data_IF_157061166921
#
_entry.id   IF_157061166921
#
_cell.length_a   1.000
_cell.length_b   1.000
_cell.length_c   1.000
_cell.angle_alpha   90.00
_cell.angle_beta   90.00
_cell.angle_gamma   90.00
#
_symmetry.space_group_name_H-M   'P 1'
#
loop_
_entity.id
_entity.type
_entity.pdbx_description
1 polymer ?
#
# COMPACT_ATOMS: atom_id res chain seq x y z
N UNK A 1 -3.99 -9.03 10.84
CA UNK A 1 -4.49 -10.49 11.14
C UNK A 1 -4.09 -11.20 10.06
N UNK A 2 -2.62 -12.23 10.25
CA UNK A 2 -2.08 -12.55 8.73
C UNK A 2 -2.74 -13.91 8.27
N UNK A 3 -2.68 -13.79 7.23
CA UNK A 3 -3.31 -15.16 6.45
C UNK A 3 -3.00 -16.35 6.86
N UNK A 4 -1.94 -16.60 7.44
CA UNK A 4 -0.77 -17.80 7.58
C UNK A 4 -1.33 -18.17 9.02
N UNK A 5 -1.46 -17.27 9.87
CA UNK A 5 -1.91 -17.63 11.23
C UNK A 5 -3.60 -18.16 11.41
N UNK A 6 -4.10 -17.78 10.18
CA UNK A 6 -5.63 -18.70 9.87
C UNK A 6 -5.39 -19.88 9.56
N UNK A 7 -4.43 -19.96 8.73
CA UNK A 7 -4.18 -21.50 7.74
C UNK A 7 -3.40 -22.63 9.00
N UNK A 8 -2.86 -22.22 9.75
CA UNK A 8 -2.43 -22.82 10.85
C UNK A 8 -3.29 -22.96 11.83
N UNK A 9 -4.17 -22.49 12.33
CA UNK A 9 -5.28 -22.35 13.02
C UNK A 9 -6.57 -23.86 12.69
N UNK A 10 -6.94 -23.64 11.42
CA UNK A 10 -7.67 -24.34 10.49
C UNK A 10 -7.03 -25.46 10.26
N UNK A 11 -5.44 -25.62 9.79
CA UNK A 11 -4.91 -27.22 9.97
C UNK A 11 -5.08 -27.71 11.40
N UNK A 12 -4.78 -27.00 12.62
CA UNK A 12 -4.68 -27.53 13.78
C UNK A 12 -5.98 -28.22 14.23
N UNK A 13 -7.22 -27.03 14.13
CA UNK A 13 -8.62 -27.07 14.36
C UNK A 13 -9.42 -28.74 13.61
N UNK A 14 -8.73 -28.38 12.49
CA UNK A 14 -9.32 -30.08 11.15
C UNK A 14 -8.77 -30.89 11.75
N UNK A 15 -7.45 -31.34 12.16
CA UNK A 15 -6.89 -31.97 13.04
C UNK A 15 -7.49 -32.95 14.10
N UNK A 16 -7.96 -31.84 14.98
CA UNK A 16 -8.88 -32.22 16.53
C UNK A 16 -10.22 -32.76 16.02
N UNK A 17 -10.97 -32.26 15.13
CA UNK A 17 -11.96 -32.72 14.66
C UNK A 17 -12.54 -33.72 13.89
N UNK A 18 -11.32 -34.11 13.76
CA UNK A 18 -11.42 -35.44 12.49
C UNK A 18 -11.01 -36.67 13.62
N UNK A 19 -9.83 -36.09 14.68
CA UNK A 19 -9.89 -37.26 15.67
C UNK A 19 -10.69 -37.70 16.85
N UNK A 20 -12.26 -36.65 16.79
CA UNK A 20 -13.19 -36.68 17.72
C UNK A 20 -14.31 -35.64 16.86
N UNK A 21 -14.94 -36.51 16.28
CA UNK A 21 -15.92 -35.59 15.32
C UNK A 21 -17.17 -35.73 16.19
N UNK A 22 -17.33 -35.88 17.37
CA UNK A 22 -18.43 -36.34 18.49
C UNK A 22 -18.27 -35.29 19.59
N UNK A 23 -17.40 -34.43 19.29
CA UNK A 23 -16.72 -33.44 20.73
C UNK A 23 -17.77 -32.51 21.15
N UNK A 24 -18.37 -32.09 22.47
CA UNK A 24 -19.09 -32.08 23.00
C UNK A 24 -18.73 -30.54 23.16
N UNK A 25 -19.54 -29.71 23.99
CA UNK A 25 -19.33 -28.26 23.94
C UNK A 25 -18.00 -27.64 24.72
N UNK A 26 -17.69 -27.94 26.06
CA UNK A 26 -16.79 -27.71 26.57
C UNK A 26 -15.63 -28.66 26.20
N UNK A 27 -15.60 -29.55 25.17
CA UNK A 27 -13.94 -30.02 24.30
C UNK A 27 -13.95 -29.19 23.29
N UNK A 28 -15.12 -29.08 22.75
CA UNK A 28 -15.20 -27.96 21.02
C UNK A 28 -14.12 -26.55 21.91
N UNK A 29 -14.65 -25.85 22.99
CA UNK A 29 -14.48 -24.56 23.81
C UNK A 29 -12.85 -24.90 24.08
N UNK A 30 -12.44 -25.77 24.41
CA UNK A 30 -10.79 -25.89 25.13
C UNK A 30 -10.23 -25.95 24.58
N UNK A 31 -10.16 -27.28 23.11
CA UNK A 31 -9.38 -27.95 22.18
C UNK A 31 -9.15 -26.68 21.04
N UNK A 32 -10.78 -25.94 20.89
CA UNK A 32 -10.69 -25.77 19.21
C UNK A 32 -10.86 -24.22 19.49
N UNK A 33 -11.85 -23.49 20.26
CA UNK A 33 -12.17 -22.26 20.15
C UNK A 33 -11.01 -21.29 21.30
N UNK A 34 -10.23 -22.24 21.98
CA UNK A 34 -9.22 -21.39 22.88
C UNK A 34 -8.15 -20.49 21.73
N UNK A 35 -8.05 -21.15 21.10
CA UNK A 35 -6.94 -21.53 19.54
C UNK A 35 -7.47 -20.03 18.75
N UNK A 36 -8.78 -19.93 18.87
CA UNK A 36 -9.55 -19.07 17.80
C UNK A 36 -9.61 -17.46 18.53
N UNK A 37 -9.88 -17.68 19.52
CA UNK A 37 -9.76 -16.35 20.68
C UNK A 37 -8.64 -16.29 20.50
N UNK A 38 -7.36 -16.61 20.65
CA UNK A 38 -5.71 -16.69 20.62
C UNK A 38 -5.71 -15.38 19.03
N UNK A 39 -6.34 -15.76 17.85
CA UNK A 39 -6.11 -15.69 16.60
C UNK A 39 -6.90 -14.33 16.35
N UNK A 40 -8.02 -14.03 17.61
CA UNK A 40 -8.66 -12.89 17.50
C UNK A 40 -7.97 -11.59 18.58
N UNK A 41 -6.55 -11.88 19.45
CA UNK A 41 -5.89 -11.36 20.02
C UNK A 41 -7.07 -11.06 21.48
N UNK A 42 -8.46 -12.46 22.24
CA UNK A 42 -9.25 -12.27 22.90
C UNK A 42 -8.52 -13.14 23.90
N UNK A 43 -7.97 -12.79 25.34
CA UNK A 43 -6.99 -13.11 26.33
C UNK A 43 -7.90 -13.44 27.46
N UNK A 44 -8.26 -14.68 27.90
CA UNK A 44 -8.65 -15.14 29.07
C UNK A 44 -7.30 -15.06 30.49
N UNK A 45 -7.78 -14.32 31.48
CA UNK A 45 -8.64 -13.52 31.89
C UNK A 45 -8.80 -12.61 31.69
N UNK A 46 -7.15 -12.20 30.69
CA UNK A 46 -7.02 -10.90 30.78
C UNK A 46 -7.93 -9.25 30.00
N UNK A 47 -8.49 -9.73 28.82
CA UNK A 47 -9.64 -9.13 28.02
C UNK A 47 -10.54 -9.86 27.86
N UNK A 48 -10.83 -11.17 28.24
CA UNK A 48 -12.04 -11.74 27.82
C UNK A 48 -12.17 -12.63 29.09
N UNK A 49 -13.76 -12.61 29.27
CA UNK A 49 -14.59 -12.93 30.30
C UNK A 49 -15.50 -14.20 30.06
N UNK A 50 -15.29 -15.32 30.83
CA UNK A 50 -15.96 -16.51 30.62
C UNK A 50 -17.48 -16.28 31.17
N UNK A 51 -18.66 -17.29 30.52
CA UNK A 51 -19.31 -17.46 31.25
C UNK A 51 -20.38 -16.12 31.41
N UNK A 52 -20.61 -14.70 30.97
CA UNK A 52 -20.12 -13.37 31.09
C UNK A 52 -21.68 -13.33 31.30
N UNK A 53 -21.87 -12.55 32.34
CA UNK A 53 -23.85 -12.54 32.91
C UNK A 53 -24.45 -11.73 32.11
N UNK A 54 -25.31 -12.04 30.96
CA UNK A 54 -26.38 -10.99 30.21
C UNK A 54 -27.77 -10.76 31.01
N UNK A 55 -28.27 -9.59 31.86
CA UNK A 55 -29.79 -9.78 31.43
C UNK A 55 -30.65 -9.19 30.53
N UNK A 56 -31.59 -10.61 30.04
CA UNK A 56 -32.23 -10.11 29.09
C UNK A 56 -33.97 -10.91 29.20
N UNK A 57 -34.84 -10.65 29.38
CA UNK A 57 -36.29 -10.43 29.50
C UNK A 57 -36.49 -10.96 30.68
N UNK A 58 -36.21 -10.16 31.62
CA UNK A 58 -36.22 -10.54 33.23
C UNK A 58 -35.41 -11.94 33.57
N UNK A 59 -34.32 -12.36 33.00
CA UNK A 59 -34.05 -13.41 33.15
C UNK A 59 -31.92 -13.43 33.04
N UNK A 60 -31.46 -14.10 33.97
CA UNK A 60 -29.81 -13.72 33.97
C UNK A 60 -29.65 -15.17 32.63
N UNK A 61 -28.69 -14.87 31.68
CA UNK A 61 -28.42 -15.49 30.68
C UNK A 61 -27.34 -15.65 31.08
N UNK A 62 -26.15 -16.87 30.07
CA UNK A 62 -24.57 -16.57 30.33
C UNK A 62 -24.18 -16.76 29.21
N UNK A 63 -22.95 -16.09 28.33
CA UNK A 63 -22.96 -15.82 27.09
C UNK A 63 -21.45 -16.55 27.63
N UNK A 64 -20.74 -17.39 26.41
CA UNK A 64 -19.84 -18.26 26.61
C UNK A 64 -18.62 -17.40 26.93
N UNK A 65 -18.41 -16.47 26.09
CA UNK A 65 -17.08 -15.45 25.87
C UNK A 65 -17.39 -13.94 25.92
N UNK A 66 -17.03 -13.12 26.39
CA UNK A 66 -17.58 -11.66 26.45
C UNK A 66 -15.99 -11.29 26.44
N UNK A 67 -15.47 -10.46 25.36
CA UNK A 67 -14.20 -9.32 24.79
C UNK A 67 -15.26 -8.12 25.79
N UNK A 68 -14.05 -7.78 27.01
CA UNK A 68 -14.47 -6.87 28.21
C UNK A 68 -13.03 -5.69 27.71
N UNK A 69 -13.52 -4.32 27.07
CA UNK A 69 -12.59 -3.23 26.82
C UNK A 69 -12.70 -2.12 28.28
N UNK A 70 -11.71 -1.81 28.63
CA UNK A 70 -12.59 -0.84 29.60
C UNK A 70 -13.28 -0.93 30.85
N UNK A 71 -13.56 -2.38 31.18
CA UNK A 71 -15.09 -2.52 32.00
C UNK A 71 -16.04 -3.01 31.22
N UNK A 72 -16.23 -2.54 29.84
CA UNK A 72 -17.36 -3.02 28.51
C UNK A 72 -17.12 -3.75 27.95
N UNK A 73 -18.32 -4.48 27.91
CA UNK A 73 -18.60 -5.80 26.80
C UNK A 73 -19.08 -4.91 25.61
N UNK A 74 -18.08 -5.12 24.24
CA UNK A 74 -17.99 -4.89 23.68
C UNK A 74 -18.20 -5.98 22.25
N UNK A 75 -17.77 -7.53 22.26
CA UNK A 75 -17.78 -8.50 21.41
C UNK A 75 -18.42 -9.63 22.28
N UNK A 76 -18.88 -10.33 22.12
CA UNK A 76 -19.53 -11.82 21.88
C UNK A 76 -19.58 -13.07 21.48
N UNK A 77 -18.99 -13.89 21.71
CA UNK A 77 -18.76 -15.48 21.26
C UNK A 77 -19.57 -16.78 22.06
N UNK A 78 -20.50 -16.91 20.91
CA UNK A 78 -21.30 -18.30 21.91
C UNK A 78 -20.79 -19.30 21.10
N UNK A 79 -20.93 -20.41 21.95
CA UNK A 79 -20.09 -21.78 21.45
C UNK A 79 -21.32 -23.07 21.61
N UNK A 80 -20.81 -24.30 20.51
CA UNK A 80 -21.87 -25.19 21.07
C UNK A 80 -20.73 -26.21 20.51
N UNK A 81 -21.16 -27.46 20.94
CA UNK A 81 -20.27 -28.82 20.30
C UNK A 81 -19.88 -29.13 18.70
N UNK A 82 -18.87 -29.29 18.27
CA UNK A 82 -18.89 -29.95 17.09
C UNK A 82 -19.97 -30.63 16.75
N UNK A 83 -20.38 -32.16 17.44
CA UNK A 83 -21.31 -32.59 17.50
C UNK A 83 -22.80 -32.36 17.37
N UNK A 84 -23.31 -30.58 17.80
CA UNK A 84 -24.39 -29.76 17.27
C UNK A 84 -24.35 -28.83 16.10
N UNK A 85 -24.92 -28.80 14.85
CA UNK A 85 -25.12 -27.79 14.00
C UNK A 85 -25.72 -26.69 14.64
N UNK A 86 -25.98 -25.55 13.76
CA UNK A 86 -25.92 -24.35 14.26
C UNK A 86 -27.53 -23.93 13.76
N UNK A 87 -28.58 -24.11 15.29
CA UNK A 87 -29.83 -23.77 14.67
C UNK A 87 -30.19 -22.71 14.90
N UNK A 88 -31.55 -22.10 14.44
CA UNK A 88 -32.46 -20.79 14.67
C UNK A 88 -32.51 -21.00 16.29
N UNK A 89 -32.66 -21.80 17.28
CA UNK A 89 -32.87 -21.83 18.90
C UNK A 89 -31.47 -20.47 19.20
N UNK A 90 -30.18 -21.08 18.45
CA UNK A 90 -28.60 -20.23 18.85
C UNK A 90 -28.48 -18.98 18.45
N UNK A 91 -28.77 -18.75 17.23
CA UNK A 91 -28.88 -17.11 16.61
C UNK A 91 -30.04 -16.54 17.40
N UNK A 92 -31.08 -16.60 17.74
CA UNK A 92 -31.89 -15.86 18.35
C UNK A 92 -31.35 -15.96 19.87
N UNK A 93 -30.74 -16.80 20.09
CA UNK A 93 -29.86 -16.33 21.70
C UNK A 93 -29.07 -15.68 21.92
N UNK A 94 -28.20 -15.84 20.65
CA UNK A 94 -27.02 -14.40 20.97
C UNK A 94 -27.96 -13.19 20.14
N UNK A 95 -28.59 -13.17 19.17
CA UNK A 95 -29.18 -12.13 18.80
C UNK A 95 -30.05 -11.42 20.08
N UNK A 96 -30.44 -11.75 21.12
CA UNK A 96 -30.89 -11.48 22.15
C UNK A 96 -30.23 -10.78 23.07
N UNK A 97 -28.92 -11.34 23.30
CA UNK A 97 -27.49 -10.86 24.11
C UNK A 97 -27.38 -9.57 23.59
N UNK A 98 -26.86 -9.58 22.08
CA UNK A 98 -26.16 -8.14 21.34
C UNK A 98 -27.38 -6.91 21.96
N UNK A 99 -28.52 -7.37 21.74
CA UNK A 99 -29.97 -6.25 21.89
C UNK A 99 -30.13 -5.99 23.11
N UNK A 100 -30.05 -6.44 24.40
CA UNK A 100 -29.64 -6.12 25.51
C UNK A 100 -28.88 -5.44 26.43
N UNK A 101 -27.46 -5.87 25.75
CA UNK A 101 -26.23 -5.42 26.59
C UNK A 101 -25.51 -4.15 25.51
N UNK A 102 -25.99 -3.78 24.73
CA UNK A 102 -25.05 -2.74 24.22
C UNK A 102 -24.28 -3.10 22.98
N UNK A 103 -24.55 -4.31 22.88
CA UNK A 103 -22.72 -5.28 22.56
C UNK A 103 -22.61 -5.22 20.96
N UNK A 104 -21.67 -4.41 20.14
CA UNK A 104 -22.14 -4.42 18.84
C UNK A 104 -21.21 -5.18 17.62
N UNK A 105 -20.96 -6.46 18.71
CA UNK A 105 -20.57 -7.87 17.51
C UNK A 105 -20.69 -9.02 17.98
N UNK A 106 -21.15 -9.84 17.40
CA UNK A 106 -21.27 -11.65 18.17
C UNK A 106 -20.80 -12.26 16.83
N UNK A 107 -20.03 -13.65 17.57
CA UNK A 107 -19.67 -14.96 16.58
C UNK A 107 -20.73 -15.72 17.45
N UNK A 108 -21.09 -16.81 16.78
CA UNK A 108 -21.53 -17.80 16.95
C UNK A 108 -20.81 -19.08 15.75
N UNK A 109 -20.61 -19.95 16.94
CA UNK A 109 -19.41 -21.12 16.14
C UNK A 109 -20.09 -22.35 17.22
N UNK A 110 -19.50 -23.30 15.88
CA UNK A 110 -19.36 -24.96 16.75
C UNK A 110 -18.39 -25.62 16.73
N UNK A 111 -17.14 -24.71 15.87
CA UNK A 111 -15.88 -25.18 15.41
C UNK A 111 -15.52 -25.44 14.66
N UNK A 112 -16.92 -25.83 13.78
CA UNK A 112 -16.76 -26.04 12.63
C UNK A 112 -17.39 -24.79 11.22
N UNK A 113 -18.52 -24.38 11.84
CA UNK A 113 -19.41 -23.60 11.32
C UNK A 113 -18.82 -22.13 12.10
N UNK A 114 -18.93 -21.18 11.26
CA UNK A 114 -18.63 -19.59 12.10
C UNK A 114 -19.68 -19.09 11.27
N UNK A 115 -20.32 -18.50 12.35
CA UNK A 115 -21.52 -16.64 11.85
C UNK A 115 -21.21 -15.61 12.64
N UNK A 116 -20.75 -14.64 11.56
CA UNK A 116 -20.64 -13.04 12.28
C UNK A 116 -22.21 -12.45 12.20
N UNK A 117 -22.02 -11.59 13.47
CA UNK A 117 -22.76 -10.74 13.54
C UNK A 117 -22.53 -9.02 14.27
N UNK A 118 -23.22 -7.89 13.83
CA UNK A 118 -23.16 -6.82 13.91
C UNK A 118 -24.61 -6.14 14.11
N UNK A 119 -24.80 -5.82 15.34
CA UNK A 119 -25.87 -4.70 15.80
C UNK A 119 -25.65 -3.57 15.60
N UNK A 120 -26.98 -2.98 15.18
CA UNK A 120 -26.90 -1.68 14.55
C UNK A 120 -28.27 -1.12 14.81
N UNK A 121 -27.85 0.13 15.52
CA UNK A 121 -28.98 1.02 15.81
C UNK A 121 -29.59 2.32 14.33
N UNK A 122 -30.85 1.59 13.80
CA UNK A 122 -31.22 2.42 12.40
C UNK A 122 -32.95 3.24 13.20
N UNK A 123 -32.20 4.73 13.26
CA UNK A 123 -33.22 5.59 13.97
C UNK A 123 -33.47 5.19 15.49
N UNK A 124 -34.75 3.83 15.67
CA UNK A 124 -35.35 3.70 16.87
C UNK A 124 -35.43 2.19 17.33
N UNK A 125 -34.96 1.35 15.34
CA UNK A 125 -34.86 -0.11 16.12
C UNK A 125 -33.50 -0.34 16.20
N UNK A 126 -33.32 -1.97 17.56
CA UNK A 126 -32.21 -2.34 17.15
C UNK A 126 -32.01 -3.53 16.28
N UNK A 127 -31.82 -3.59 15.00
CA UNK A 127 -30.79 -4.46 14.35
C UNK A 127 -29.68 -5.84 14.65
N UNK A 128 -30.05 -6.84 13.97
CA UNK A 128 -28.89 -7.71 14.62
C UNK A 128 -29.03 -8.35 13.31
N UNK A 129 -27.70 -7.97 12.38
CA UNK A 129 -27.70 -8.50 11.36
C UNK A 129 -26.21 -9.39 10.83
N UNK A 130 -26.59 -10.59 9.93
CA UNK A 130 -25.29 -11.12 9.83
C UNK A 130 -24.80 -10.72 8.87
N UNK A 131 -23.35 -10.88 8.90
CA UNK A 131 -22.30 -10.28 8.37
C UNK A 131 -22.15 -11.41 7.18
N UNK A 132 -21.27 -12.21 7.69
CA UNK A 132 -21.48 -13.86 7.03
C UNK A 132 -20.97 -15.21 8.01
N UNK A 133 -21.96 -16.20 6.59
CA UNK A 133 -21.47 -17.33 7.19
C UNK A 133 -20.39 -18.21 6.44
N UNK A 134 -19.61 -18.87 7.22
CA UNK A 134 -18.92 -19.93 7.07
C UNK A 134 -18.09 -21.01 7.52
N UNK A 135 -17.90 -22.40 7.00
CA UNK A 135 -17.17 -22.94 7.62
C UNK A 135 -15.62 -23.12 7.73
N UNK A 136 -14.79 -23.63 8.61
CA UNK A 136 -14.00 -23.60 9.11
C UNK A 136 -12.95 -23.70 8.37
N UNK A 137 -12.88 -24.40 6.91
CA UNK A 137 -12.03 -24.24 5.80
C UNK A 137 -12.09 -23.40 5.05
N UNK A 138 -13.01 -22.78 4.53
CA UNK A 138 -13.28 -21.01 3.99
C UNK A 138 -13.07 -20.24 5.01
N UNK A 139 -12.83 -19.83 6.04
CA UNK A 139 -12.42 -18.82 7.07
C UNK A 139 -11.12 -17.98 6.17
N UNK A 140 -10.44 -18.82 5.54
CA UNK A 140 -9.01 -17.90 5.12
C UNK A 140 -9.70 -17.10 4.08
N UNK A 141 -10.80 -17.31 3.53
CA UNK A 141 -11.26 -16.41 2.27
C UNK A 141 -11.82 -15.19 3.57
N UNK A 142 -12.42 -15.61 4.76
CA UNK A 142 -13.18 -14.67 5.65
C UNK A 142 -12.13 -13.92 6.62
N UNK A 143 -11.18 -13.86 6.01
CA UNK A 143 -9.59 -12.63 6.47
C UNK A 143 -10.15 -11.11 7.62
N UNK A 144 -10.92 -10.41 6.38
CA UNK A 144 -11.84 -9.39 6.89
C UNK A 144 -12.50 -9.43 7.81
N UNK A 145 -12.92 -10.50 7.76
CA UNK A 145 -14.37 -10.25 8.88
C UNK A 145 -13.78 -10.43 10.12
N UNK A 146 -12.73 -11.33 10.25
CA UNK A 146 -12.19 -12.01 11.31
C UNK A 146 -11.03 -10.87 11.61
N UNK A 147 -10.88 -9.97 10.57
CA UNK A 147 -9.94 -8.78 11.57
C UNK A 147 -10.93 -7.43 12.23
N UNK A 148 -12.33 -7.60 11.55
CA UNK A 148 -12.89 -6.58 12.54
C UNK A 148 -13.58 -7.65 13.61
N UNK A 149 -13.37 -8.42 13.98
CA UNK A 149 -13.35 -8.84 15.45
C UNK A 149 -12.23 -9.10 16.70
N UNK A 150 -10.95 -8.52 16.14
CA UNK A 150 -9.94 -8.38 16.63
C UNK A 150 -10.05 -7.38 17.53
N UNK A 151 -9.47 -7.74 18.68
CA UNK A 151 -8.93 -6.69 20.28
C UNK A 151 -8.86 -5.28 19.58
N UNK A 152 -7.74 -5.34 19.40
CA UNK A 152 -7.44 -4.05 18.87
C UNK A 152 -7.84 -3.00 17.36
N UNK A 153 -8.39 -3.85 16.54
CA UNK A 153 -10.00 -3.63 16.00
C UNK A 153 -10.75 -2.88 16.04
N UNK A 154 -11.37 -3.53 17.55
CA UNK A 154 -12.37 -2.94 18.51
C UNK A 154 -11.53 -1.94 19.27
N UNK A 155 -10.89 -1.84 19.78
CA UNK A 155 -10.37 -1.09 20.40
C UNK A 155 -10.04 0.34 19.75
N UNK A 156 -9.23 0.58 18.94
CA UNK A 156 -8.46 1.28 17.87
C UNK A 156 -10.30 1.65 16.85
N UNK A 157 -11.52 1.48 16.94
CA UNK A 157 -12.53 1.30 16.61
C UNK A 157 -12.46 1.17 14.71
N UNK A 158 -11.52 0.75 14.33
CA UNK A 158 -11.01 0.46 12.97
C UNK A 158 -12.43 -0.65 12.42
N UNK A 159 -12.98 -1.75 13.64
CA UNK A 159 -13.90 -2.55 12.97
C UNK A 159 -14.98 -2.09 12.90
N UNK A 160 -15.50 -0.47 12.86
CA UNK A 160 -16.56 0.01 12.13
C UNK A 160 -16.36 0.29 10.49
N UNK A 161 -14.77 1.08 10.11
CA UNK A 161 -14.50 1.22 8.81
C UNK A 161 -14.79 0.13 7.95
N UNK A 162 -13.90 -1.12 8.77
CA UNK A 162 -13.42 -2.39 8.00
C UNK A 162 -15.31 -3.03 7.28
N UNK A 163 -15.81 -2.91 8.14
CA UNK A 163 -17.45 -3.65 7.84
C UNK A 163 -18.45 -2.95 7.42
N UNK A 164 -17.86 -1.80 7.13
CA UNK A 164 -18.79 -0.26 6.16
C UNK A 164 -18.40 -0.12 5.32
N UNK A 165 -16.86 -0.97 4.70
CA UNK A 165 -16.44 -0.91 3.82
C UNK A 165 -16.91 -2.82 3.03
N UNK A 166 -16.95 -3.02 3.54
CA UNK A 166 -17.80 -4.70 3.51
C UNK A 166 -19.13 -4.47 2.97
N UNK A 167 -20.16 -3.72 3.48
CA UNK A 167 -21.12 -3.67 3.56
C UNK A 167 -21.28 -2.53 2.19
N UNK A 168 -20.67 -1.39 2.19
CA UNK A 168 -21.11 -0.40 0.85
C UNK A 168 -20.44 -1.94 -0.76
N UNK A 169 -19.35 -2.27 -0.18
CA UNK A 169 -19.23 -3.35 -1.29
C UNK A 169 -19.68 -4.48 -2.03
N UNK A 170 -20.24 -4.92 -0.93
CA UNK A 170 -21.75 -5.80 -1.33
C UNK A 170 -22.58 -5.43 -2.15
N UNK A 171 -23.18 -4.22 -1.85
CA UNK A 171 -24.12 -2.95 -2.20
C UNK A 171 -24.00 -2.98 -3.47
N UNK A 172 -23.10 -2.25 -3.88
CA UNK A 172 -22.18 -1.69 -5.23
C UNK A 172 -22.46 -2.85 -5.69
N UNK A 173 -21.96 -4.43 -5.25
CA UNK A 173 -21.82 -5.69 -6.05
C UNK A 173 -23.12 -6.55 -6.54
N UNK A 174 -24.14 -5.85 -5.46
CA UNK A 174 -25.22 -6.92 -5.90
C UNK A 174 -26.52 -5.19 -6.95
N UNK A 175 -25.86 -4.58 -6.92
CA UNK A 175 -25.99 -3.32 -7.57
C UNK A 175 -25.69 -3.60 -9.10
N UNK A 176 -24.43 -3.95 -9.50
CA UNK A 176 -24.03 -3.75 -10.85
C UNK A 176 -24.18 -5.32 -11.32
N UNK A 177 -24.76 -6.39 -10.03
CA UNK A 177 -25.34 -8.18 -10.50
C UNK A 177 -26.85 -7.50 -11.48
N UNK A 178 -27.49 -6.81 -10.54
CA UNK A 178 -28.80 -6.77 -10.83
C UNK A 178 -29.06 -5.92 -11.97
N UNK A 179 -28.24 -4.80 -12.16
CA UNK A 179 -28.65 -4.04 -13.09
C UNK A 179 -27.75 -4.12 -14.45
N UNK A 180 -27.10 -4.98 -14.73
CA UNK A 180 -26.08 -5.43 -15.58
C UNK A 180 -26.55 -4.72 -16.75
N UNK A 181 -27.26 -5.51 -17.26
CA UNK A 181 -27.90 -5.39 -18.62
C UNK A 181 -28.51 -3.80 -18.82
N UNK A 182 -29.12 -3.10 -18.37
CA UNK A 182 -29.56 -2.00 -18.22
C UNK A 182 -28.15 -0.99 -17.98
N UNK A 183 -27.29 -0.89 -17.05
CA UNK A 183 -26.48 -0.51 -17.50
C UNK A 183 -25.87 -0.42 -18.60
N UNK A 184 -25.44 -1.79 -18.77
CA UNK A 184 -24.17 -2.01 -20.16
C UNK A 184 -25.41 -1.35 -21.08
N UNK A 185 -26.43 -1.37 -21.31
CA UNK A 185 -26.94 -0.65 -23.00
C UNK A 185 -27.21 0.63 -22.33
N UNK A 186 -27.28 1.41 -21.52
CA UNK A 186 -27.17 3.28 -21.36
C UNK A 186 -25.37 3.29 -21.82
N UNK A 187 -24.59 2.35 -21.65
CA UNK A 187 -23.56 2.48 -22.02
C UNK A 187 -23.26 2.77 -23.14
N UNK A 188 -24.09 1.69 -23.74
CA UNK A 188 -23.53 1.69 -25.27
C UNK A 188 -24.83 2.55 -25.99
N UNK A 189 -25.61 2.88 -25.59
CA UNK A 189 -26.53 3.77 -26.46
C UNK A 189 -25.84 5.64 -25.99
N UNK A 190 -24.88 5.84 -24.84
CA UNK A 190 -23.70 6.89 -24.98
C UNK A 190 -22.80 6.69 -26.01
N UNK A 191 -22.35 5.65 -26.26
CA UNK A 191 -21.49 5.42 -27.38
C UNK A 191 -21.73 5.74 -28.70
N UNK A 192 -23.03 4.96 -28.49
CA UNK A 192 -23.86 5.29 -30.36
C UNK A 192 -23.83 6.52 -30.68
N UNK A 193 -24.62 7.55 -29.71
CA UNK A 193 -24.89 8.48 -29.92
C UNK A 193 -23.89 9.84 -29.66
N UNK A 194 -23.02 8.98 -29.62
CA UNK A 194 -21.63 10.26 -29.33
C UNK A 194 -20.58 9.49 -30.51
N UNK A 195 -20.10 8.99 -30.59
CA UNK A 195 -19.42 7.92 -31.68
C UNK A 195 -19.98 7.66 -33.01
N UNK A 196 -20.81 6.65 -32.95
CA UNK A 196 -21.32 6.30 -34.18
C UNK A 196 -22.43 5.07 -33.51
N UNK A 197 -23.32 4.99 -34.16
CA UNK A 197 -24.34 3.51 -34.02
C UNK A 197 -24.02 2.27 -34.42
N UNK A 198 -22.69 2.26 -34.99
CA UNK A 198 -22.09 0.75 -35.38
C UNK A 198 -21.22 0.47 -33.97
N UNK A 199 -21.19 1.09 -33.47
CA UNK A 199 -20.84 0.79 -32.09
C UNK A 199 -22.30 0.19 -30.93
N UNK A 200 -23.03 0.43 -31.37
CA UNK A 200 -24.13 0.07 -30.09
C UNK A 200 -23.53 -1.98 -29.71
N UNK A 201 -23.64 -2.54 -30.69
CA UNK A 201 -23.60 -4.24 -29.76
C UNK A 201 -22.23 -4.06 -29.67
N UNK A 202 -21.05 -3.79 -30.19
CA UNK A 202 -19.59 -4.11 -29.25
C UNK A 202 -19.22 -3.42 -28.16
N UNK A 203 -20.34 -2.01 -28.24
CA UNK A 203 -19.90 -1.83 -26.90
C UNK A 203 -20.68 -2.25 -25.71
N UNK A 204 -21.94 -2.61 -25.93
CA UNK A 204 -23.11 -3.28 -24.80
C UNK A 204 -22.45 -4.70 -24.38
N UNK A 205 -21.63 -5.12 -25.24
CA UNK A 205 -21.02 -6.11 -24.93
C UNK A 205 -19.74 -6.11 -24.32
N UNK A 206 -18.92 -5.67 -24.68
CA UNK A 206 -17.54 -4.79 -23.62
C UNK A 206 -18.18 -4.26 -22.10
N UNK A 207 -19.43 -3.58 -22.02
CA UNK A 207 -19.94 -3.28 -21.15
C UNK A 207 -20.14 -4.13 -19.85
N UNK A 208 -20.83 -5.20 -20.63
CA UNK A 208 -21.31 -6.24 -19.71
C UNK A 208 -20.35 -7.22 -19.16
N UNK A 209 -18.85 -7.15 -20.00
CA UNK A 209 -17.82 -7.86 -19.54
C UNK A 209 -17.14 -6.85 -18.68
N UNK A 210 -17.26 -5.41 -18.75
CA UNK A 210 -16.76 -4.55 -17.83
C UNK A 210 -17.45 -4.94 -16.26
N UNK A 211 -18.63 -5.02 -16.50
CA UNK A 211 -19.29 -5.37 -14.73
C UNK A 211 -18.91 -6.29 -14.25
N UNK A 212 -18.99 -7.53 -15.47
CA UNK A 212 -18.59 -8.92 -14.70
C UNK A 212 -17.39 -8.63 -13.95
N UNK A 213 -16.41 -8.07 -14.35
CA UNK A 213 -15.02 -7.61 -13.79
C UNK A 213 -14.94 -7.17 -12.66
N UNK A 214 -15.27 -5.94 -12.53
CA UNK A 214 -16.05 -5.28 -11.35
C UNK A 214 -16.26 -6.09 -10.49
N UNK A 215 -17.43 -6.73 -10.69
CA UNK A 215 -18.58 -7.78 -9.76
C UNK A 215 -16.94 -8.57 -9.15
N UNK A 216 -16.23 -9.04 -9.94
CA UNK A 216 -15.24 -9.86 -9.31
C UNK A 216 -14.02 -9.60 -8.61
N UNK A 217 -13.57 -8.11 -8.93
CA UNK A 217 -12.70 -7.38 -8.55
C UNK A 217 -13.38 -7.27 -6.93
N UNK A 218 -14.63 -6.48 -6.91
CA UNK A 218 -15.51 -6.22 -5.49
C UNK A 218 -15.42 -7.40 -4.65
N UNK A 219 -15.49 -8.26 -5.34
CA UNK A 219 -15.93 -9.86 -4.25
C UNK A 219 -14.23 -10.29 -3.46
N UNK A 220 -13.20 -10.23 -4.81
CA UNK A 220 -11.95 -10.37 -4.42
C UNK A 220 -11.51 -9.42 -3.03
N UNK A 221 -11.40 -7.86 -3.23
CA UNK A 221 -11.54 -7.22 -2.20
C UNK A 221 -12.31 -7.23 -0.88
N UNK A 222 -13.54 -7.77 -0.81
CA UNK A 222 -14.33 -8.60 0.51
C UNK A 222 -13.97 -9.76 0.98
N UNK A 223 -13.24 -10.26 0.52
CA UNK A 223 -12.71 -11.94 0.92
C UNK A 223 -11.10 -11.40 1.85
N UNK A 224 -10.70 -10.64 0.71
CA UNK A 224 -9.16 -10.70 0.74
C UNK A 224 -8.67 -9.04 0.56
N UNK A 225 -8.55 -8.22 2.06
CA UNK A 225 -8.46 -6.91 1.71
C UNK A 225 -7.02 -6.67 1.60
N UNK A 226 -6.06 -8.03 2.01
CA UNK A 226 -4.83 -7.76 2.15
C UNK A 226 -4.38 -8.39 1.39
N UNK A 227 -5.32 -8.90 -0.11
CA UNK A 227 -5.05 -9.69 -1.31
C UNK A 227 -5.59 -8.94 -2.56
N UNK A 228 -6.05 -7.43 -2.37
CA UNK A 228 -6.45 -6.39 -3.02
C UNK A 228 -6.61 -5.04 -3.00
N UNK A 229 -5.49 -4.55 -3.44
CA UNK A 229 -5.78 -3.45 -4.01
C UNK A 229 -5.93 -2.25 -2.22
N UNK A 230 -4.83 -1.74 -1.59
CA UNK A 230 -4.47 -0.71 -0.87
C UNK A 230 -3.12 -0.56 -0.18
N UNK A 231 -2.05 -0.87 -1.17
CA UNK A 231 -0.89 -0.75 -0.45
C UNK A 231 -0.77 0.68 0.31
N UNK A 232 -1.87 1.67 -0.18
CA UNK A 232 -2.09 2.56 0.40
C UNK A 232 -2.65 2.32 1.85
N UNK A 233 -2.03 2.44 2.88
CA UNK A 233 -2.68 2.59 4.28
C UNK A 233 -3.46 3.41 4.67
N UNK A 234 -3.46 4.46 4.53
CA UNK A 234 -4.35 5.68 4.52
C UNK A 234 -3.73 6.54 3.65
N UNK A 235 -4.60 7.90 4.78
CA UNK A 235 -3.90 9.76 4.50
C UNK A 235 -2.90 9.74 5.34
N UNK A 236 -2.26 10.58 5.09
CA UNK A 236 -0.90 10.77 6.19
C UNK A 236 -0.69 12.77 5.92
N UNK A 237 -0.51 13.34 7.36
CA UNK A 237 -0.11 14.62 6.86
C UNK A 237 1.25 14.62 6.93
N UNK A 238 2.50 15.49 6.00
CA UNK A 238 4.02 15.26 6.23
C UNK A 238 3.85 15.69 7.23
N UNK A 239 3.89 16.68 8.16
CA UNK A 239 4.16 16.92 9.58
C UNK A 239 4.41 15.56 10.91
N UNK A 240 3.68 14.50 10.45
CA UNK A 240 3.26 13.13 11.25
C UNK A 240 4.06 12.09 10.33
N UNK A 241 4.64 12.09 9.41
CA UNK A 241 5.55 11.12 8.85
C UNK A 241 6.73 11.53 10.26
N UNK A 242 6.88 10.32 10.40
CA UNK A 242 8.11 9.79 11.69
C UNK A 242 9.61 9.53 10.46
N UNK A 243 10.94 9.87 11.08
CA UNK A 243 12.24 9.59 10.74
C UNK A 243 12.68 10.82 10.71
N UNK A 244 13.87 10.74 10.87
CA UNK A 244 15.04 12.14 10.69
C UNK A 244 14.99 13.26 9.74
N UNK A 245 15.24 14.55 9.39
CA UNK A 245 14.90 15.17 8.53
C UNK A 245 16.15 14.65 7.76
N UNK A 246 17.49 14.51 7.80
CA UNK A 246 18.31 14.30 6.95
C UNK A 246 17.93 12.70 5.85
N UNK A 247 16.80 12.04 6.17
CA UNK A 247 16.44 10.97 5.80
C UNK A 247 16.01 11.12 4.22
N UNK A 248 16.89 10.01 3.15
CA UNK A 248 16.91 10.55 2.08
C UNK A 248 15.86 9.93 1.77
N UNK A 249 14.99 10.47 0.03
CA UNK A 249 13.68 10.22 -0.29
C UNK A 249 14.07 10.32 -1.89
N UNK A 250 13.49 9.15 -2.63
CA UNK A 250 13.70 9.01 -3.76
C UNK A 250 12.63 9.36 -4.13
N UNK A 251 12.33 10.27 -5.44
CA UNK A 251 10.87 11.21 -6.10
C UNK A 251 11.58 10.36 -7.01
N UNK A 252 9.88 10.06 -7.72
CA UNK A 252 10.18 9.04 -9.07
C UNK A 252 8.52 10.33 -9.52
N UNK A 253 8.59 10.06 -11.01
CA UNK A 253 7.79 10.47 -12.02
C UNK A 253 6.64 9.17 -12.57
N UNK A 254 5.66 9.17 -11.96
CA UNK A 254 4.42 8.51 -12.26
C UNK A 254 3.34 9.04 -12.99
N UNK A 255 2.69 7.79 -13.59
CA UNK A 255 1.42 8.15 -14.12
C UNK A 255 0.60 7.36 -13.62
N UNK A 256 -1.08 8.16 -13.27
CA UNK A 256 -2.36 7.09 -12.35
C UNK A 256 -2.20 5.57 -12.57
N UNK A 257 -1.83 5.24 -13.76
CA UNK A 257 -1.44 4.21 -14.16
C UNK A 257 -0.38 2.89 -13.20
N UNK A 258 0.45 3.57 -13.19
CA UNK A 258 2.03 3.15 -12.52
C UNK A 258 1.25 3.00 -11.27
N UNK A 259 0.37 3.37 -10.16
CA UNK A 259 -0.62 3.22 -9.23
C UNK A 259 -1.10 2.25 -8.48
N UNK A 260 -1.73 1.29 -9.79
CA UNK A 260 -1.75 0.16 -9.92
C UNK A 260 -1.04 -0.90 -9.31
N UNK A 261 0.67 -0.70 -10.09
CA UNK A 261 1.50 -1.47 -9.82
C UNK A 261 2.24 -1.32 -8.37
N UNK A 262 2.08 0.16 -8.34
CA UNK A 262 2.57 0.23 -6.78
C UNK A 262 1.87 0.07 -5.41
N UNK A 263 -0.03 -0.05 -5.38
CA UNK A 263 -0.99 -0.62 -4.90
C UNK A 263 -0.96 -1.94 -4.51
N UNK A 264 -0.89 -2.93 -5.83
CA UNK A 264 -0.96 -4.10 -5.96
C UNK A 264 0.27 -4.96 -5.15
N UNK A 265 1.43 -4.49 -5.64
CA UNK A 265 2.75 -5.17 -4.86
C UNK A 265 3.58 -4.52 -3.76
N UNK A 266 3.25 -3.17 -3.05
CA UNK A 266 3.53 -2.59 -1.94
C UNK A 266 4.93 -1.94 -2.57
N UNK A 267 5.22 -2.07 -3.50
CA UNK A 267 6.51 -2.27 -4.46
C UNK A 267 6.21 -0.70 -5.64
N UNK A 268 7.63 -0.45 -5.89
CA UNK A 268 8.16 0.44 -7.47
C UNK A 268 8.64 -0.25 -8.29
N UNK A 269 8.32 -0.90 -8.97
CA UNK A 269 9.08 -1.76 -9.94
C UNK A 269 9.77 -1.12 -11.06
N UNK A 270 10.61 -2.09 -11.61
CA UNK A 270 11.78 -1.92 -12.96
C UNK A 270 12.26 -0.27 -13.26
N UNK A 271 12.53 0.10 -12.08
CA UNK A 271 13.34 1.20 -11.99
C UNK A 271 15.24 1.07 -12.41
N UNK A 272 15.89 2.24 -12.57
CA UNK A 272 16.76 2.29 -12.36
C UNK A 272 17.18 3.32 -11.55
N UNK A 273 17.95 2.34 -10.05
CA UNK A 273 18.12 3.01 -8.61
C UNK A 273 19.39 2.70 -7.99
N UNK A 274 20.37 4.02 -7.93
CA UNK A 274 21.65 3.95 -7.36
C UNK A 274 21.96 4.12 -6.13
N UNK A 275 20.98 4.39 -5.52
CA UNK A 275 21.26 5.04 -4.34
C UNK A 275 20.52 4.01 -3.60
N UNK A 276 20.41 3.93 -1.61
CA UNK A 276 19.86 3.45 -0.78
C UNK A 276 18.43 4.67 -0.19
N UNK A 277 17.96 5.19 -1.14
CA UNK A 277 16.83 5.93 0.15
C UNK A 277 16.40 5.45 0.91
N UNK A 278 16.11 5.78 1.96
CA UNK A 278 15.05 5.88 3.66
C UNK A 278 13.42 5.58 3.09
N UNK A 279 13.30 6.77 1.86
CA UNK A 279 11.93 6.72 1.39
C UNK A 279 11.53 6.67 -0.02
N UNK A 280 10.42 6.41 -0.19
CA UNK A 280 10.45 6.80 -1.56
C UNK A 280 9.03 7.41 -1.77
N UNK A 281 8.76 8.81 -2.67
CA UNK A 281 7.92 9.37 -3.07
C UNK A 281 7.39 9.37 -4.69
N UNK A 282 6.01 9.62 -5.01
CA UNK A 282 5.11 9.47 -6.18
C UNK A 282 5.03 10.87 -6.92
N UNK A 283 5.52 11.70 -7.88
CA UNK A 283 4.96 12.91 -8.32
C UNK A 283 4.07 12.42 -9.57
N UNK A 284 2.86 13.10 -9.17
CA UNK A 284 1.99 11.97 -10.52
C UNK A 284 1.64 13.15 -11.39
N UNK A 285 2.51 12.78 -12.78
CA UNK A 285 2.90 13.91 -13.95
C UNK A 285 1.87 14.41 -14.80
N UNK A 286 0.47 13.96 -14.99
CA UNK A 286 -0.50 14.36 -15.90
C UNK A 286 -1.62 14.74 -15.35
N UNK A 287 -2.25 13.78 -14.19
CA UNK A 287 -3.70 14.23 -13.60
C UNK A 287 -3.26 14.67 -12.29
N UNK A 288 -2.62 14.82 -11.43
CA UNK A 288 -2.63 15.29 -10.27
C UNK A 288 -1.95 17.24 -10.72
N UNK A 289 -0.62 16.45 -11.24
CA UNK A 289 0.74 17.51 -11.05
C UNK A 289 1.43 17.77 -9.64
N UNK A 290 1.65 16.83 -8.94
CA UNK A 290 1.52 16.72 -7.65
C UNK A 290 2.39 15.50 -6.66
N UNK A 291 3.47 15.50 -6.12
CA UNK A 291 3.73 14.70 -4.76
C UNK A 291 2.83 14.31 -4.09
N UNK A 292 1.93 13.04 -4.03
CA UNK A 292 1.07 12.54 -3.88
C UNK A 292 1.30 11.03 -2.44
N UNK A 293 2.23 10.61 -3.08
CA UNK A 293 2.21 9.27 -2.19
C UNK A 293 3.37 9.07 -1.84
N UNK A 294 3.54 8.66 -0.81
CA UNK A 294 4.98 7.91 -0.23
C UNK A 294 5.10 7.04 0.97
N UNK A 295 6.16 5.89 0.46
CA UNK A 295 6.48 4.88 1.17
C UNK A 295 7.68 4.82 1.70
N UNK A 296 8.08 4.07 3.06
CA UNK A 296 9.44 3.84 3.66
C UNK A 296 10.03 2.14 2.87
N UNK A 297 11.30 2.55 2.66
CA UNK A 297 11.44 1.44 2.14
C UNK A 297 12.50 0.27 3.15
N UNK A 298 11.83 -1.10 2.78
CA UNK A 298 12.73 -2.38 3.28
C UNK A 298 13.51 -2.43 2.82
N UNK A 299 13.72 -2.56 1.07
CA UNK A 299 14.88 -3.25 0.45
C UNK A 299 14.64 -3.02 -1.30
N UNK A 300 15.41 -2.96 -1.57
CA UNK A 300 15.72 -2.76 -3.13
C UNK A 300 16.59 -3.86 -3.78
N UNK A 301 15.56 -5.10 -4.39
CA UNK A 301 16.14 -6.34 -5.18
C UNK A 301 15.84 -6.45 -6.52
N UNK A 302 16.50 -7.74 -7.48
CA UNK A 302 15.99 -7.57 -8.73
C UNK A 302 14.70 -8.32 -8.89
N UNK A 303 13.99 -7.82 -9.93
CA UNK A 303 12.78 -8.38 -10.48
C UNK A 303 12.32 -9.69 -10.02
N UNK A 304 13.35 -10.44 -10.59
CA UNK A 304 13.07 -12.47 -10.04
C UNK A 304 13.28 -12.44 -8.63
N UNK A 305 13.58 -11.81 -7.71
CA UNK A 305 13.48 -11.54 -6.38
C UNK A 305 12.64 -10.68 -5.70
N UNK A 306 11.77 -10.14 -6.56
CA UNK A 306 10.87 -9.39 -5.82
C UNK A 306 9.65 -10.71 -6.29
N UNK A 307 9.11 -10.46 -4.31
CA UNK A 307 7.74 -11.33 -4.25
C UNK A 307 6.51 -10.92 -4.74
N UNK A 308 6.76 -10.32 -6.54
CA UNK A 308 5.14 -9.37 -6.96
C UNK A 308 4.24 -10.98 -6.99
N UNK A 309 3.13 -9.76 -7.12
CA UNK A 309 1.67 -10.46 -7.66
C UNK A 309 1.75 -11.13 -8.88
N UNK A 310 2.19 -10.99 -9.53
CA UNK A 310 1.77 -11.36 -10.95
C UNK A 310 3.32 -11.47 -11.50
N UNK A 311 3.83 -12.46 -12.19
CA UNK A 311 5.33 -12.31 -13.17
C UNK A 311 5.36 -11.07 -13.91
N UNK A 312 6.83 -10.33 -13.38
CA UNK A 312 7.06 -9.21 -14.17
C UNK A 312 6.75 -8.99 -15.60
N UNK A 313 6.73 -9.64 -16.30
CA UNK A 313 6.05 -9.47 -17.62
C UNK A 313 4.90 -9.59 -17.60
N UNK A 314 4.24 -9.37 -16.94
CA UNK A 314 2.55 -9.10 -16.96
C UNK A 314 2.05 -7.80 -16.84
N UNK A 315 3.39 -7.05 -16.28
CA UNK A 315 3.07 -5.57 -16.17
C UNK A 315 3.81 -4.94 -16.75
N UNK A 316 4.72 -5.40 -17.52
CA UNK A 316 5.59 -4.49 -18.81
C UNK A 316 6.26 -5.43 -19.75
N UNK A 317 6.51 -4.93 -21.17
CA UNK A 317 7.20 -5.74 -21.67
C UNK A 317 8.62 -6.23 -21.45
N UNK A 318 8.81 -7.71 -21.43
CA UNK A 318 10.11 -8.42 -20.94
C UNK A 318 11.73 -6.92 -21.42
N UNK A 319 11.41 -6.12 -22.48
CA UNK A 319 12.64 -5.35 -22.64
C UNK A 319 12.85 -4.15 -21.66
N UNK A 320 11.30 -4.08 -21.23
CA UNK A 320 11.57 -2.87 -19.69
C UNK A 320 12.19 -4.06 -18.34
N UNK A 321 12.66 -5.12 -17.96
CA UNK A 321 12.39 -5.73 -17.24
C UNK A 321 14.32 -6.34 -17.71
N UNK A 322 15.04 -5.66 -18.23
CA UNK A 322 16.40 -5.60 -18.94
C UNK A 322 17.22 -5.32 -17.50
N UNK A 323 18.76 -6.31 -17.68
CA UNK A 323 19.62 -6.03 -16.83
C UNK A 323 19.95 -4.48 -16.37
N UNK A 324 19.81 -4.35 -14.71
CA UNK A 324 20.29 -3.44 -13.84
C UNK A 324 18.49 -2.66 -13.78
N UNK A 325 17.50 -2.90 -13.85
CA UNK A 325 15.96 -2.77 -13.57
C UNK A 325 16.50 -3.42 -11.86
N UNK A 326 15.60 -2.88 -11.08
CA UNK A 326 15.50 -2.58 -10.00
C UNK A 326 13.99 -2.77 -9.02
N UNK A 327 13.13 -3.35 -8.17
CA UNK A 327 11.98 -3.49 -7.60
C UNK A 327 12.59 -2.60 -6.08
N UNK A 328 11.91 -2.03 -5.93
CA UNK A 328 11.86 -1.05 -4.36
C UNK A 328 11.11 -1.77 -3.47
N UNK A 329 10.88 -2.38 -2.74
CA UNK A 329 9.93 -2.79 -1.91
C UNK A 329 9.73 -1.99 -0.81
N UNK A 330 8.45 -1.58 -0.70
CA UNK A 330 8.55 -1.17 0.82
C UNK A 330 8.42 -1.84 1.92
N UNK A 331 8.26 -1.40 3.19
CA UNK A 331 8.06 -1.82 4.73
C UNK A 331 6.42 -1.91 4.28
N UNK A 332 5.94 -3.13 5.24
CA UNK A 332 4.54 -3.35 5.18
C UNK A 332 3.54 -2.08 6.05
N UNK A 333 2.64 -1.79 5.61
CA UNK A 333 1.79 -0.64 6.23
C UNK A 333 2.59 0.57 6.11
N UNK A 334 3.53 0.97 4.81
CA UNK A 334 3.85 1.78 5.33
C UNK A 334 4.33 2.98 3.85
N UNK A 335 3.02 2.39 2.78
CA UNK A 335 2.52 3.80 1.15
C UNK A 335 1.30 3.95 2.00
N UNK A 336 1.54 5.64 1.89
CA UNK A 336 0.47 6.45 2.28
C UNK A 336 -0.12 7.28 1.35
N UNK A 337 -1.11 7.89 1.45
CA UNK A 337 -1.25 9.29 0.48
C UNK A 337 -0.87 10.03 1.36
N UNK A 338 -0.65 11.73 1.27
CA UNK A 338 -0.53 12.87 1.93
C UNK A 338 -1.80 13.42 1.85
N UNK A 339 -2.43 13.64 2.99
CA UNK A 339 -3.38 14.65 3.15
C UNK A 339 -3.16 16.19 2.62
N UNK A 340 -1.57 16.59 2.40
CA UNK A 340 -1.48 17.59 2.22
C UNK A 340 -0.19 17.44 1.09
N UNK A 341 -0.69 17.22 -0.22
CA UNK A 341 0.33 16.59 -1.34
C UNK A 341 1.02 17.81 -1.59
N UNK A 342 2.08 18.40 -2.47
CA UNK A 342 2.93 19.10 -3.11
C UNK A 342 2.65 19.42 -4.27
N UNK A 343 1.83 20.48 -4.24
CA UNK A 343 1.34 20.93 -5.51
C UNK A 343 2.60 21.16 -6.71
N UNK A 344 2.76 21.14 -7.98
CA UNK A 344 3.60 21.67 -9.01
C UNK A 344 3.12 22.94 -9.36
N UNK A 345 4.33 23.87 -9.45
CA UNK A 345 4.31 25.35 -10.08
C UNK A 345 5.21 25.39 -10.94
N UNK A 346 6.69 25.21 -11.32
CA UNK A 346 7.17 25.53 -12.23
C UNK A 346 8.44 24.00 -12.38
N UNK A 347 8.60 23.32 -11.67
CA UNK A 347 9.68 22.48 -11.62
C UNK A 347 8.94 21.31 -11.12
N UNK A 348 9.34 20.02 -12.15
CA UNK A 348 9.13 18.41 -12.07
C UNK A 348 9.82 17.47 -12.16
N UNK A 349 9.96 16.25 -11.94
CA UNK A 349 10.81 15.40 -12.07
C UNK A 349 10.88 15.10 -13.08
N UNK A 350 11.78 14.96 -14.37
CA UNK A 350 11.94 14.02 -15.61
C UNK A 350 12.35 13.07 -15.26
N UNK A 351 12.88 12.62 -14.20
CA UNK A 351 13.54 10.95 -14.38
C UNK A 351 13.58 11.17 -12.29
N UNK A 352 14.08 9.73 -11.62
CA UNK A 352 14.68 10.16 -10.55
C UNK A 352 14.85 11.10 -9.66
N UNK A 353 14.80 11.39 -9.02
CA UNK A 353 15.12 12.61 -8.06
C UNK A 353 15.71 12.47 -6.59
N UNK A 354 16.24 13.01 -6.04
CA UNK A 354 16.23 12.83 -4.92
C UNK A 354 16.26 14.21 -3.81
N UNK A 355 15.66 13.79 -2.23
CA UNK A 355 15.47 14.95 -1.58
C UNK A 355 15.79 14.92 -0.17
N UNK A 356 15.32 15.61 0.68
CA UNK A 356 15.67 14.71 2.30
C UNK A 356 14.07 14.86 2.89
N UNK A 357 13.86 13.80 4.06
CA UNK A 357 12.52 13.74 4.69
C UNK A 357 12.34 15.18 4.99
N UNK A 358 12.87 16.01 5.40
CA UNK A 358 12.85 17.58 6.07
C UNK A 358 12.14 18.33 4.98
N UNK A 359 12.59 18.81 3.91
CA UNK A 359 12.24 19.30 2.81
C UNK A 359 11.38 18.92 2.58
N UNK A 360 10.62 17.63 2.15
CA UNK A 360 9.20 17.20 1.62
C UNK A 360 8.48 17.13 2.93
N UNK A 361 8.55 17.03 4.05
CA UNK A 361 7.81 17.93 5.22
C UNK A 361 7.14 19.67 4.79
N UNK A 362 8.30 20.17 4.60
CA UNK A 362 8.40 21.65 4.40
C UNK A 362 8.12 22.22 3.08
N UNK A 363 8.19 21.93 1.88
CA UNK A 363 8.18 22.00 1.28
C UNK A 363 6.32 22.79 0.22
N UNK A 364 6.61 23.58 -0.22
CA UNK A 364 4.77 24.66 -0.32
C UNK A 364 4.59 23.72 -1.89
N UNK A 365 5.56 23.47 -2.90
CA UNK A 365 5.60 23.47 -3.88
C UNK A 365 6.46 22.37 -4.36
N UNK A 366 6.64 22.08 -6.20
CA UNK A 366 7.44 21.03 -6.41
C UNK A 366 8.98 21.98 -6.49
N UNK A 367 8.55 23.24 -7.04
CA UNK A 367 10.03 23.88 -6.70
C UNK A 367 10.60 23.86 -5.78
N UNK A 368 10.37 23.60 -4.43
CA UNK A 368 10.88 23.34 -3.20
C UNK A 368 11.56 22.41 -3.02
N UNK A 369 11.37 21.03 -3.84
CA UNK A 369 11.79 19.69 -3.85
C UNK A 369 12.96 19.73 -4.92
N UNK A 370 12.88 20.47 -6.05
CA UNK A 370 13.52 19.94 -7.87
C UNK A 370 14.03 21.66 -7.52
N UNK A 371 14.53 22.50 -6.96
CA UNK A 371 15.63 23.65 -6.38
C UNK A 371 16.92 23.09 -6.98
N UNK A 372 17.47 22.96 -8.68
CA UNK A 372 18.30 23.55 -9.13
C UNK A 372 19.29 22.93 -8.60
N UNK A 373 19.99 21.41 -9.14
CA UNK A 373 20.67 20.56 -8.51
C UNK A 373 22.66 21.14 -8.26
N UNK A 374 22.46 22.55 -8.73
CA UNK A 374 23.07 23.51 -8.53
C UNK A 374 23.57 24.04 -7.00
N UNK A 375 22.58 23.47 -6.45
CA UNK A 375 22.59 23.83 -4.90
C UNK A 375 22.99 22.68 -3.92
N UNK A 376 23.07 21.91 -4.25
CA UNK A 376 23.39 19.77 -3.33
C UNK A 376 24.49 19.69 -3.29
N UNK A 377 25.64 20.18 -4.37
CA UNK A 377 27.42 20.24 -4.02
C UNK A 377 28.00 21.57 -3.53
N UNK A 378 28.41 21.77 -2.41
CA UNK A 378 28.99 23.13 -2.30
C UNK A 378 30.48 23.61 -2.52
N UNK A 379 30.84 21.91 -2.80
CA UNK A 379 32.32 22.01 -3.59
C UNK A 379 32.62 20.78 -4.61
N UNK A 380 33.57 21.30 -5.56
CA UNK A 380 33.74 20.24 -6.33
C UNK A 380 34.58 18.98 -6.02
N UNK A 381 34.70 18.15 -6.13
CA UNK A 381 35.81 16.86 -6.01
C UNK A 381 37.36 17.16 -6.23
N UNK A 382 37.86 16.49 -6.14
CA UNK A 382 39.43 16.40 -6.29
C UNK A 382 39.98 16.31 -7.96
N UNK A 383 38.95 15.71 -8.62
CA UNK A 383 38.84 15.61 -9.81
C UNK A 383 38.13 16.63 -10.93
N UNK A 384 37.24 16.84 -10.60
CA UNK A 384 36.90 18.47 -10.88
C UNK A 384 37.39 19.85 -10.32
N UNK A 385 38.23 19.53 -8.98
CA UNK A 385 39.05 20.93 -8.91
C UNK A 385 40.38 21.38 -10.10
N UNK A 386 40.83 20.43 -10.54
CA UNK A 386 41.78 19.89 -11.50
C UNK A 386 41.30 20.53 -12.84
N UNK A 387 39.92 20.11 -12.96
CA UNK A 387 39.34 20.19 -14.19
C UNK A 387 38.95 21.79 -14.29
N UNK A 388 38.59 22.30 -13.35
CA UNK A 388 38.29 23.76 -13.14
C UNK A 388 39.22 24.63 -12.93
N UNK A 389 40.62 24.30 -12.72
CA UNK A 389 41.62 24.77 -12.67
C UNK A 389 41.95 24.98 -14.11
N UNK A 390 41.82 24.10 -15.20
CA UNK A 390 42.54 23.94 -16.16
C UNK A 390 41.35 24.54 -17.18
N UNK A 391 40.25 24.99 -16.89
CA UNK A 391 39.38 25.57 -17.48
C UNK A 391 39.44 27.30 -17.23
N UNK A 392 40.14 27.13 -16.16
CA UNK A 392 40.00 29.08 -15.35
C UNK A 392 42.09 29.23 -16.00
N UNK A 393 42.63 28.17 -16.10
CA UNK A 393 43.79 28.55 -16.85
C UNK A 393 43.97 28.36 -18.64
N UNK A 394 42.82 28.08 -18.78
CA UNK A 394 42.97 27.82 -20.59
C UNK A 394 40.98 28.06 -20.94
N UNK A 395 40.72 29.42 -20.86
CA UNK A 395 39.06 29.72 -21.04
C UNK A 395 38.94 29.54 -22.46
N UNK A 396 38.03 29.26 -22.82
CA UNK A 396 37.19 28.86 -24.42
C UNK A 396 37.95 27.84 -25.25
N UNK A 397 38.32 26.82 -24.53
CA UNK A 397 39.06 26.29 -25.12
C UNK A 397 37.91 24.69 -25.46
N UNK A 398 38.46 23.84 -26.22
CA UNK A 398 37.47 22.71 -26.50
C UNK A 398 38.07 21.61 -25.30
N UNK A 399 37.11 20.32 -25.10
CA UNK A 399 37.37 19.41 -24.51
C UNK A 399 38.70 19.11 -24.64
N UNK A 400 38.97 18.11 -25.71
CA UNK A 400 40.58 18.10 -25.92
C UNK A 400 41.55 18.77 -25.34
N UNK A 401 41.20 20.16 -25.21
CA UNK A 401 42.21 21.15 -24.49
C UNK A 401 42.33 21.11 -23.50
N UNK A 402 41.16 21.00 -22.45
CA UNK A 402 41.34 20.91 -21.46
C UNK A 402 41.98 19.64 -20.82
N UNK A 403 41.42 18.40 -21.11
CA UNK A 403 42.07 17.41 -21.12
C UNK A 403 43.39 17.17 -21.01
N UNK A 404 44.39 17.77 -22.06
CA UNK A 404 45.68 18.06 -22.13
C UNK A 404 45.98 18.83 -21.30
N UNK A 405 45.21 19.47 -20.81
CA UNK A 405 46.02 20.77 -20.35
C UNK A 405 45.52 20.75 -18.59
N UNK A 406 44.85 19.16 -17.73
CA UNK A 406 44.55 19.20 -16.69
C UNK A 406 45.68 17.61 -16.66
N UNK A 407 45.90 17.06 -17.47
CA UNK A 407 47.11 16.26 -17.50
C UNK A 407 48.44 16.48 -17.39
N UNK A 408 48.58 18.01 -17.48
CA UNK A 408 49.96 18.57 -17.33
C UNK A 408 49.94 19.50 -15.50
N UNK A 409 48.71 19.21 -14.91
CA UNK A 409 49.15 19.78 -13.45
C UNK A 409 49.48 18.20 -13.01
N UNK A 410 50.69 18.70 -11.65
CA UNK A 410 51.56 18.31 -11.04
C UNK A 410 50.09 17.48 -9.96
N UNK A 411 50.64 16.21 -9.56
CA UNK A 411 49.28 15.07 -9.03
C UNK A 411 48.10 15.21 -9.20
N UNK A 412 47.91 15.42 -10.91
CA UNK A 412 46.73 15.38 -11.54
C UNK A 412 46.65 13.74 -11.70
N UNK A 413 45.04 12.81 -10.85
CA UNK A 413 45.25 11.30 -11.32
C UNK A 413 44.07 11.54 -12.61
N UNK A 414 44.53 12.06 -13.89
CA UNK A 414 43.76 12.24 -14.81
C UNK A 414 45.65 11.86 -16.11
N UNK A 415 45.28 10.90 -16.19
CA UNK A 415 45.84 11.00 -17.96
C UNK A 415 45.75 11.15 -19.10
N UNK A 416 46.90 11.92 -19.99
CA UNK A 416 46.58 12.42 -21.19
C UNK A 416 46.44 11.05 -21.87
N UNK A 417 45.68 10.98 -23.15
CA UNK A 417 45.31 10.17 -24.13
C UNK A 417 44.75 10.56 -24.97
N UNK A 418 45.57 10.37 -26.37
CA UNK A 418 45.06 10.99 -27.84
C UNK A 418 43.76 10.22 -28.15
N UNK A 419 43.77 9.44 -27.93
CA UNK A 419 42.66 8.61 -28.04
C UNK A 419 41.17 8.73 -26.81
N UNK A 420 40.11 8.53 -27.29
CA UNK A 420 39.02 8.29 -26.40
C UNK A 420 38.99 7.32 -25.91
N UNK A 421 39.80 7.54 -24.81
CA UNK A 421 40.08 6.57 -23.10
C UNK A 421 39.07 7.16 -21.80
N UNK A 422 38.94 6.29 -20.80
CA UNK A 422 38.55 6.56 -19.75
C UNK A 422 38.86 8.34 -19.55
N UNK A 423 39.90 8.48 -19.38
CA UNK A 423 40.43 9.79 -18.96
C UNK A 423 39.74 10.61 -19.24
N UNK A 424 39.65 10.99 -20.70
CA UNK A 424 38.96 11.77 -21.09
C UNK A 424 37.50 11.97 -21.04
N UNK A 425 37.01 10.38 -20.69
CA UNK A 425 35.53 10.30 -19.89
C UNK A 425 35.22 10.82 -18.60
N UNK A 426 36.08 10.66 -17.64
CA UNK A 426 36.32 11.53 -17.00
C UNK A 426 36.08 13.32 -16.66
N UNK A 427 37.44 13.69 -17.47
CA UNK A 427 36.93 15.33 -17.79
C UNK A 427 35.75 16.01 -18.45
N UNK A 428 35.38 15.35 -19.18
CA UNK A 428 33.66 15.20 -19.98
C UNK A 428 32.68 15.38 -18.82
N UNK A 429 32.50 13.69 -17.73
CA UNK A 429 31.85 14.33 -16.85
C UNK A 429 32.18 15.45 -16.04
N UNK A 430 33.37 15.06 -15.48
CA UNK A 430 33.73 16.82 -14.41
C UNK A 430 33.14 18.11 -15.19
N UNK A 431 33.45 18.31 -16.36
CA UNK A 431 32.93 19.52 -17.20
C UNK A 431 31.65 20.01 -16.79
N UNK A 432 30.62 18.64 -17.21
CA UNK A 432 29.38 18.58 -16.82
C UNK A 432 29.16 18.86 -15.40
N UNK A 433 29.71 18.51 -14.34
CA UNK A 433 29.18 18.44 -13.13
C UNK A 433 29.46 19.95 -12.60
N UNK A 434 30.79 20.73 -13.29
CA UNK A 434 31.36 21.95 -12.68
C UNK A 434 29.89 23.12 -13.68
N UNK A 435 29.97 22.51 -14.97
CA UNK A 435 28.39 23.60 -15.29
C UNK A 435 27.56 23.37 -14.21
N UNK A 436 26.93 22.04 -13.77
CA UNK A 436 25.70 21.68 -13.33
C UNK A 436 26.09 22.81 -11.36
N UNK A 437 27.10 22.94 -11.17
CA UNK A 437 27.67 23.96 -9.91
C UNK A 437 27.95 24.90 -10.19
N UNK A 438 26.71 25.31 -11.79
CA UNK A 438 27.63 27.11 -12.39
C UNK A 438 28.98 27.61 -12.12
N UNK A 439 29.91 26.81 -11.63
CA UNK A 439 31.06 27.03 -12.02
C UNK A 439 31.60 27.39 -12.86
N UNK A 440 31.80 26.61 -14.02
CA UNK A 440 31.94 26.37 -15.67
C UNK A 440 30.54 26.70 -16.52
N UNK A 441 30.76 27.67 -17.90
CA UNK A 441 29.75 27.11 -18.50
C UNK A 441 30.26 26.72 -19.68
N UNK A 442 29.29 26.12 -21.09
CA UNK A 442 29.81 25.83 -22.14
C UNK A 442 29.14 26.89 -23.06
N UNK A 443 30.24 27.95 -24.14
CA UNK A 443 29.19 28.28 -25.33
C UNK A 443 30.00 28.07 -26.60
N UNK A 444 29.60 27.61 -27.38
CA UNK A 444 29.60 27.32 -28.86
C UNK A 444 30.94 26.34 -28.81
N UNK A 445 30.83 24.92 -28.26
CA UNK A 445 31.88 24.05 -27.78
C UNK A 445 33.41 24.46 -27.01
N UNK A 446 33.31 25.57 -26.57
CA UNK A 446 34.01 25.95 -25.66
C UNK A 446 33.72 26.38 -24.62
N UNK A 447 34.89 25.86 -23.31
CA UNK A 447 34.31 25.88 -21.70
C UNK A 447 34.74 27.04 -21.14
N UNK A 448 34.26 27.73 -20.69
CA UNK A 448 34.61 28.91 -20.10
C UNK A 448 34.51 29.19 -18.54
N UNK A 449 34.90 29.68 -17.28
CA UNK A 449 34.51 30.04 -15.90
C UNK A 449 33.50 31.33 -16.06
N UNK A 450 32.20 30.49 -15.08
CA UNK A 450 31.47 31.86 -14.56
C UNK A 450 32.43 32.87 -13.39
N UNK A 451 32.23 33.75 -13.46
CA UNK A 451 33.27 34.52 -13.07
C UNK A 451 33.07 34.87 -11.48
N UNK A 452 33.63 34.89 -10.78
CA UNK A 452 33.96 34.98 -9.31
C UNK A 452 34.57 36.06 -9.03
N UNK A 453 33.63 37.00 -9.11
CA UNK A 453 34.65 38.45 -8.60
C UNK A 453 33.73 38.95 -7.30
N UNK A 454 32.41 38.20 -6.97
CA UNK A 454 31.99 38.26 -5.84
C UNK A 454 31.55 37.19 -5.08
N UNK A 455 31.69 37.06 -3.85
CA UNK A 455 31.53 36.03 -2.78
C UNK A 455 33.29 34.72 -2.64
#
# INVERSE_FOLDING_TARGET
>A
MEREAVREYIEHAQSIIDASPQMDEANTKAAILRDFLGLLGWNIPANTQLEYSVKAFGKTYKVDYALVLEGTPVAFLEAKGVDNSLGNKHREQLRAYLKNEDVNLGILTNGEDYEFYRRQVVDTKVNVNTLAKTDLQNLCERVTILRAFTKDAIENNEWVKILNRITELRDARDTLGRDKDDLATEIAELLANNVSETLSQPAESQAKEMIDRLIDNIEEEIESPDSGGGGVVGAIRRQNISGPDNAKVAVFPSRESGLKFLTENNAWGFVRIGGKPDYVAMYLSRDAQEVRYLAKVKEIVSPENAQLRREPESYVDRKEIEDGKRVVVFEKNSLYELEDPIPFKNKWPQSLQYTTLGELRTAETTDDLFADDSKRREEPNSKEEFVLRAVRANPGRSLRSIHRTVAKFDESPIEWDDEWGESRTDVQTALQNLRDLNLVRLDNRSWLPVNSDEV
#
